data_IF_516288948617
#
_entry.id   IF_516288948617
#
_cell.length_a   1.000
_cell.length_b   1.000
_cell.length_c   1.000
_cell.angle_alpha   90.00
_cell.angle_beta   90.00
_cell.angle_gamma   90.00
#
_symmetry.space_group_name_H-M   'P 1'
#
loop_
_entity.id
_entity.type
_entity.pdbx_description
1 polymer ?
#
# COMPACT_ATOMS: atom_id res chain seq x y z
N UNK A 1 12.00 -23.63 -0.25
CA UNK A 1 12.84 -22.35 -1.00
C UNK A 1 11.87 -20.86 -0.55
N UNK A 2 12.35 -20.32 0.31
CA UNK A 2 11.52 -19.06 0.41
C UNK A 2 12.27 -17.87 -0.48
N UNK A 3 11.86 -17.84 -1.53
CA UNK A 3 12.02 -16.46 -2.46
C UNK A 3 11.14 -15.51 -1.36
N UNK A 4 11.42 -14.64 -0.52
CA UNK A 4 11.15 -13.26 -0.18
C UNK A 4 10.87 -12.67 -0.72
N UNK A 5 9.67 -12.27 -1.49
CA UNK A 5 9.27 -11.21 -2.82
C UNK A 5 9.70 -10.21 -1.75
N UNK A 6 10.60 -9.76 -2.45
CA UNK A 6 11.76 -8.23 -2.75
C UNK A 6 10.35 -7.57 -2.60
N UNK A 7 10.41 -6.34 -1.72
CA UNK A 7 9.50 -4.87 -1.99
C UNK A 7 10.41 -4.21 -2.94
N UNK A 8 9.80 -4.55 -3.92
CA UNK A 8 10.72 -3.95 -5.42
C UNK A 8 10.62 -2.46 -4.92
N UNK A 9 9.66 -1.81 -4.48
CA UNK A 9 9.72 -0.40 -4.36
C UNK A 9 10.87 0.60 -3.20
N UNK A 10 11.51 -0.69 -2.55
CA UNK A 10 12.08 -0.46 -1.33
C UNK A 10 14.06 -0.77 -1.99
N UNK A 11 14.23 -1.56 -2.80
CA UNK A 11 15.30 -1.51 -3.19
C UNK A 11 16.19 -0.52 -3.72
N UNK A 12 15.52 0.30 -4.17
CA UNK A 12 15.95 1.36 -4.59
C UNK A 12 17.77 2.47 -4.46
N UNK A 13 17.33 2.02 -2.89
CA UNK A 13 19.14 2.10 -2.12
C UNK A 13 19.38 1.35 -1.32
N UNK A 14 20.74 1.35 -1.71
CA UNK A 14 21.28 0.20 -0.11
C UNK A 14 21.36 0.59 1.22
N UNK A 15 20.16 0.38 1.75
CA UNK A 15 19.81 1.27 3.52
C UNK A 15 20.86 0.54 4.25
N UNK A 16 21.71 -0.16 4.06
CA UNK A 16 22.78 -1.12 5.38
C UNK A 16 23.80 -0.35 5.46
N UNK A 17 24.23 0.70 5.60
CA UNK A 17 24.98 1.70 5.79
C UNK A 17 25.42 1.41 7.55
N UNK A 18 26.42 1.89 8.13
CA UNK A 18 26.57 1.77 9.61
C UNK A 18 25.60 2.40 10.60
N UNK A 19 25.60 2.33 11.51
CA UNK A 19 24.72 2.78 12.74
C UNK A 19 25.00 3.89 13.01
N UNK A 20 23.93 5.23 13.40
CA UNK A 20 24.70 6.33 13.97
C UNK A 20 24.84 5.95 15.76
N UNK A 21 26.12 6.69 16.03
CA UNK A 21 26.49 6.18 17.14
C UNK A 21 25.36 7.28 18.53
N UNK A 22 25.27 6.20 19.29
CA UNK A 22 24.18 6.56 20.30
C UNK A 22 24.59 7.06 21.58
N UNK A 23 25.67 6.22 21.68
CA UNK A 23 26.76 6.08 22.92
C UNK A 23 26.43 7.34 24.03
N UNK A 24 26.58 8.37 23.18
CA UNK A 24 26.60 10.10 24.03
C UNK A 24 25.15 10.13 24.72
N UNK A 25 24.26 9.45 24.49
CA UNK A 25 22.73 9.97 24.91
C UNK A 25 22.60 9.57 26.15
N UNK A 26 22.05 10.24 27.36
CA UNK A 26 22.01 9.58 28.52
C UNK A 26 20.37 8.22 28.14
N UNK A 27 20.38 7.86 29.59
CA UNK A 27 19.44 6.53 29.37
C UNK A 27 18.02 7.52 29.35
N UNK A 28 17.67 8.23 30.05
CA UNK A 28 16.39 9.19 29.97
C UNK A 28 15.87 9.25 28.46
N UNK A 29 16.99 10.13 27.77
CA UNK A 29 16.77 10.41 26.47
C UNK A 29 17.15 9.21 25.33
N UNK A 30 17.69 8.20 25.85
CA UNK A 30 17.36 7.12 24.87
C UNK A 30 15.88 6.60 25.31
N UNK A 31 15.17 6.53 26.55
CA UNK A 31 13.64 6.09 26.62
C UNK A 31 12.74 7.26 26.09
N UNK A 32 13.07 8.22 26.19
CA UNK A 32 12.38 9.39 25.51
C UNK A 32 12.22 8.95 23.89
N UNK A 33 13.39 8.57 23.19
CA UNK A 33 13.29 8.65 21.63
C UNK A 33 12.38 7.51 21.00
N UNK A 34 13.01 6.67 22.21
CA UNK A 34 12.08 5.10 21.64
C UNK A 34 10.75 5.14 22.00
N UNK A 35 10.15 5.84 22.81
CA UNK A 35 8.92 6.08 22.97
C UNK A 35 8.09 7.25 21.90
N UNK A 36 8.92 8.04 21.52
CA UNK A 36 8.42 8.94 20.60
C UNK A 36 8.53 8.13 19.26
N UNK A 37 9.23 7.35 18.50
CA UNK A 37 9.22 6.42 17.04
C UNK A 37 8.19 4.97 17.36
N UNK A 38 7.79 4.51 18.36
CA UNK A 38 7.07 3.69 18.54
C UNK A 38 5.45 3.43 18.03
N UNK A 39 5.15 4.68 18.48
CA UNK A 39 3.60 5.33 18.18
C UNK A 39 3.17 5.46 17.25
N UNK A 40 4.07 5.18 15.82
CA UNK A 40 4.20 5.68 14.76
C UNK A 40 5.66 6.67 14.44
N UNK A 41 6.26 6.92 13.46
CA UNK A 41 6.98 7.88 13.10
C UNK A 41 7.14 9.13 12.72
N UNK A 42 5.70 9.79 13.22
CA UNK A 42 5.54 10.96 12.64
C UNK A 42 5.72 12.19 13.88
N UNK A 43 6.31 11.66 15.36
CA UNK A 43 6.97 12.12 16.17
C UNK A 43 8.53 12.75 16.25
N UNK A 44 9.17 12.25 14.82
CA UNK A 44 10.56 12.37 14.33
C UNK A 44 10.62 13.63 13.73
N UNK A 45 11.17 14.51 13.71
CA UNK A 45 11.60 15.62 13.41
C UNK A 45 12.45 15.74 12.57
N UNK A 46 13.67 15.08 12.11
CA UNK A 46 14.61 14.94 11.17
C UNK A 46 15.23 13.38 11.01
N UNK A 47 16.03 13.65 9.74
CA UNK A 47 16.82 12.58 9.41
C UNK A 47 17.56 12.03 10.58
N UNK A 48 17.97 13.10 11.45
CA UNK A 48 19.21 12.48 12.43
C UNK A 48 18.31 12.09 13.83
N UNK A 49 17.23 12.82 13.86
CA UNK A 49 16.47 12.34 15.06
C UNK A 49 15.90 11.01 14.61
N UNK A 50 15.65 10.54 13.24
CA UNK A 50 15.14 9.15 12.65
C UNK A 50 16.81 7.98 13.25
N UNK A 51 17.85 8.73 12.68
CA UNK A 51 18.95 7.66 12.58
C UNK A 51 19.35 7.43 13.86
N UNK A 52 19.06 8.10 14.88
CA UNK A 52 19.48 7.92 16.18
C UNK A 52 18.11 6.93 16.92
N UNK A 53 16.96 7.39 16.38
CA UNK A 53 16.01 6.40 16.81
C UNK A 53 16.01 4.85 16.12
N UNK A 54 16.30 4.52 15.00
CA UNK A 54 16.78 3.31 14.32
C UNK A 54 17.77 2.84 14.88
N UNK A 55 18.56 2.86 15.11
CA UNK A 55 20.11 2.46 15.75
C UNK A 55 19.20 1.79 17.07
N UNK A 56 18.65 2.98 17.83
CA UNK A 56 18.37 2.46 19.31
C UNK A 56 17.23 1.02 19.40
N UNK A 57 16.30 1.32 18.32
CA UNK A 57 15.12 0.49 18.00
C UNK A 57 15.58 -0.67 17.84
N UNK A 58 16.65 -1.17 16.91
CA UNK A 58 16.91 -2.48 16.25
C UNK A 58 18.22 -3.03 17.49
N UNK A 59 18.67 -2.16 18.07
CA UNK A 59 19.31 -2.42 19.25
C UNK A 59 18.55 -3.26 20.68
N UNK A 60 17.25 -2.72 20.58
CA UNK A 60 16.19 -3.06 21.44
C UNK A 60 15.48 -4.25 21.03
N UNK A 61 15.46 -4.48 19.82
CA UNK A 61 14.56 -5.27 19.08
C UNK A 61 15.80 -6.75 19.07
N UNK A 62 17.51 -6.52 19.09
CA UNK A 62 18.53 -7.74 18.30
C UNK A 62 18.49 -7.89 20.46
N UNK A 63 18.20 -7.16 21.30
CA UNK A 63 18.33 -7.75 23.39
C UNK A 63 17.81 -8.85 23.47
N UNK A 64 16.74 -9.10 23.11
CA UNK A 64 16.10 -10.66 23.22
C UNK A 64 16.31 -11.44 21.84
N UNK A 65 16.98 -12.34 22.43
CA UNK A 65 17.67 -13.40 21.17
C UNK A 65 16.66 -14.05 20.50
N UNK A 66 15.46 -14.39 21.05
CA UNK A 66 14.42 -15.01 20.71
C UNK A 66 13.56 -14.39 19.20
N UNK A 67 13.23 -15.64 18.30
CA UNK A 67 12.23 -15.43 17.54
C UNK A 67 11.06 -16.26 17.34
N UNK A 68 10.17 -16.02 17.38
CA UNK A 68 9.32 -17.32 16.32
C UNK A 68 9.26 -17.15 14.91
N UNK A 69 9.47 -18.76 14.44
CA UNK A 69 9.48 -18.85 13.20
C UNK A 69 8.02 -18.90 12.82
N UNK A 70 8.35 -19.16 11.54
CA UNK A 70 6.45 -19.46 10.58
C UNK A 70 5.49 -20.42 11.21
N UNK A 71 6.19 -21.49 11.80
CA UNK A 71 5.43 -22.53 12.57
C UNK A 71 5.06 -22.53 13.71
N UNK A 72 5.47 -21.55 14.54
CA UNK A 72 5.54 -20.63 16.20
C UNK A 72 6.38 -21.53 16.64
N UNK A 73 7.46 -21.97 16.41
CA UNK A 73 8.59 -21.89 17.36
C UNK A 73 9.11 -21.18 17.75
N UNK A 74 9.37 -21.34 19.46
CA UNK A 74 10.69 -19.91 19.60
C UNK A 74 12.26 -20.32 19.34
N UNK A 75 12.82 -19.46 18.76
CA UNK A 75 14.37 -20.11 18.16
C UNK A 75 14.92 -18.77 18.75
N UNK A 76 16.30 -19.27 19.51
CA UNK A 76 17.28 -18.49 20.07
C UNK A 76 18.11 -18.29 18.74
N UNK A 77 18.46 -16.99 18.32
CA UNK A 77 19.12 -16.53 17.35
C UNK A 77 21.36 -16.36 18.05
N UNK A 78 21.99 -16.92 17.15
CA UNK A 78 23.20 -17.07 17.21
C UNK A 78 23.73 -15.41 17.11
N UNK A 79 25.16 -15.02 17.14
CA UNK A 79 25.37 -13.44 17.25
C UNK A 79 25.47 -13.09 16.02
N UNK A 80 25.67 -14.02 14.54
CA UNK A 80 25.72 -13.79 12.94
C UNK A 80 24.24 -13.26 12.99
N UNK A 81 23.29 -14.35 13.07
CA UNK A 81 22.07 -14.10 13.10
C UNK A 81 21.15 -12.72 13.95
N UNK A 82 22.05 -12.06 15.18
CA UNK A 82 21.21 -10.82 15.53
C UNK A 82 22.17 -9.90 14.62
N UNK A 83 22.98 -9.90 14.28
CA UNK A 83 23.49 -8.72 13.56
C UNK A 83 22.64 -8.54 12.11
N UNK A 84 22.42 -9.67 11.83
CA UNK A 84 21.50 -9.70 10.37
C UNK A 84 20.77 -9.22 10.66
N UNK A 85 19.94 -9.78 11.85
CA UNK A 85 18.46 -9.13 12.00
C UNK A 85 18.25 -7.90 12.47
N UNK A 86 19.32 -7.15 12.97
CA UNK A 86 19.40 -5.59 13.51
C UNK A 86 19.85 -5.64 12.09
N UNK A 87 20.43 -5.93 11.18
CA UNK A 87 20.70 -4.73 9.78
C UNK A 87 18.97 -5.25 8.85
N UNK A 88 18.57 -6.00 8.88
CA UNK A 88 17.31 -6.02 8.39
C UNK A 88 16.19 -5.05 9.35
N UNK A 89 16.01 -4.83 10.63
CA UNK A 89 15.66 -4.04 11.03
C UNK A 89 15.67 -2.69 10.76
N UNK A 90 17.25 -2.23 10.39
CA UNK A 90 17.59 -0.79 10.52
C UNK A 90 17.08 -0.64 8.75
N UNK A 91 17.49 -1.06 7.74
CA UNK A 91 17.33 -1.17 6.35
C UNK A 91 15.86 -1.03 5.88
N UNK A 92 14.95 -1.85 6.78
CA UNK A 92 13.29 -1.59 6.82
C UNK A 92 13.08 -0.25 7.11
N UNK A 93 13.30 -0.10 8.15
CA UNK A 93 12.95 1.24 8.90
C UNK A 93 13.18 2.29 8.23
N UNK A 94 14.66 2.86 7.50
CA UNK A 94 15.58 3.35 6.91
C UNK A 94 14.42 3.47 5.67
N UNK A 95 14.43 2.55 4.64
CA UNK A 95 13.16 1.91 3.60
C UNK A 95 11.85 2.34 3.55
N UNK A 96 11.43 2.19 4.71
CA UNK A 96 10.17 2.80 4.96
C UNK A 96 10.13 4.78 5.29
N UNK A 97 11.08 5.11 6.07
CA UNK A 97 11.33 6.44 6.58
C UNK A 97 11.58 7.25 5.12
N UNK A 98 12.62 6.89 4.28
CA UNK A 98 12.99 8.05 2.73
C UNK A 98 11.63 7.27 1.80
N UNK A 99 11.15 6.16 2.04
CA UNK A 99 9.79 5.91 0.93
C UNK A 99 8.91 6.91 1.19
N UNK A 100 8.68 7.11 2.38
CA UNK A 100 7.58 7.88 2.68
C UNK A 100 7.78 9.60 2.57
N UNK A 101 9.11 9.98 2.91
CA UNK A 101 9.24 11.46 2.47
C UNK A 101 9.54 11.66 0.80
N UNK A 102 10.05 10.37 0.12
CA UNK A 102 10.05 10.63 -1.61
C UNK A 102 7.94 10.85 -1.73
N UNK A 103 7.67 9.81 -1.46
CA UNK A 103 6.12 9.94 -1.68
C UNK A 103 5.20 10.93 -1.27
N UNK A 104 5.60 11.72 -0.33
CA UNK A 104 5.02 12.92 0.12
C UNK A 104 5.29 13.99 -0.67
N UNK A 105 6.96 14.48 -1.00
CA UNK A 105 7.32 14.87 -2.08
C UNK A 105 6.41 14.86 -3.55
N UNK A 106 6.39 13.96 -4.29
CA UNK A 106 6.12 13.64 -5.05
C UNK A 106 4.30 13.93 -5.20
N UNK A 107 3.62 13.13 -3.96
CA UNK A 107 2.07 13.68 -4.15
C UNK A 107 1.67 14.56 -4.06
N UNK A 108 2.42 15.87 -4.02
CA UNK A 108 2.33 17.50 -3.69
C UNK A 108 2.24 17.72 -5.49
N UNK A 109 2.37 17.07 -5.92
CA UNK A 109 2.90 17.36 -7.85
C UNK A 109 2.13 16.29 -8.33
N UNK A 110 2.37 15.21 -8.27
CA UNK A 110 1.64 14.15 -9.28
C UNK A 110 0.12 13.49 -8.57
N UNK A 111 0.31 13.61 -7.61
CA UNK A 111 -1.02 12.73 -6.65
C UNK A 111 -2.33 14.13 -6.76
N UNK A 112 -1.62 15.45 -6.09
CA UNK A 112 -2.63 16.54 -5.45
C UNK A 112 -3.61 17.30 -6.94
N UNK A 113 -2.99 17.01 -8.25
CA UNK A 113 -4.44 17.42 -9.24
C UNK A 113 -5.40 16.74 -9.53
N UNK A 114 -4.83 15.16 -9.51
CA UNK A 114 -5.42 14.24 -9.59
C UNK A 114 -7.07 13.94 -8.81
N UNK A 115 -6.42 14.31 -7.35
CA UNK A 115 -7.47 14.38 -6.16
C UNK A 115 -8.22 15.57 -6.58
N UNK A 116 -7.95 17.17 -7.01
CA UNK A 116 -8.78 18.03 -7.06
C UNK A 116 -9.31 17.95 -8.46
N UNK A 117 -8.65 17.61 -9.46
CA UNK A 117 -9.87 16.83 -10.36
C UNK A 117 -11.45 15.92 -10.32
N UNK A 118 -10.32 15.08 -9.55
CA UNK A 118 -11.73 14.40 -9.18
C UNK A 118 -13.21 15.13 -8.00
N UNK A 119 -12.61 15.92 -7.14
CA UNK A 119 -12.99 16.67 -6.28
C UNK A 119 -14.11 18.36 -6.91
N UNK A 120 -13.55 18.14 -8.21
CA UNK A 120 -14.23 19.04 -8.87
C UNK A 120 -15.26 18.69 -9.48
N UNK A 121 -15.18 17.30 -10.55
CA UNK A 121 -15.89 16.26 -11.00
C UNK A 121 -17.06 15.49 -10.32
N UNK A 122 -16.83 15.85 -8.59
CA UNK A 122 -17.49 15.52 -7.76
C UNK A 122 -18.62 16.73 -7.34
N UNK A 123 -18.00 17.55 -7.36
CA UNK A 123 -18.70 19.10 -7.23
C UNK A 123 -19.90 19.45 -8.58
N UNK A 124 -19.54 19.19 -9.57
CA UNK A 124 -20.34 19.74 -10.73
C UNK A 124 -21.11 18.63 -11.37
N UNK A 125 -21.11 17.49 -11.43
CA UNK A 125 -21.64 16.72 -12.39
C UNK A 125 -22.87 16.75 -11.40
N UNK A 126 -24.20 16.40 -12.37
CA UNK A 126 -24.96 16.02 -12.66
C UNK A 126 -25.67 14.98 -11.16
N UNK A 127 -25.84 15.42 -9.80
CA UNK A 127 -26.19 13.88 -8.96
C UNK A 127 -27.62 13.46 -9.55
N UNK A 128 -28.49 13.57 -10.46
CA UNK A 128 -29.30 13.78 -10.98
C UNK A 128 -29.62 12.43 -11.91
N UNK A 129 -28.47 12.31 -12.81
CA UNK A 129 -28.26 11.07 -13.86
C UNK A 129 -26.93 10.05 -13.21
N UNK A 130 -27.30 8.87 -12.72
CA UNK A 130 -26.30 8.06 -12.28
C UNK A 130 -25.20 8.04 -13.01
N UNK A 131 -25.33 8.38 -14.41
CA UNK A 131 -23.94 8.58 -15.37
C UNK A 131 -22.90 9.01 -14.50
N UNK A 132 -22.96 9.75 -13.55
CA UNK A 132 -21.50 10.90 -13.08
C UNK A 132 -20.88 9.76 -12.19
N UNK A 133 -21.19 8.50 -11.55
CA UNK A 133 -20.86 7.20 -11.35
C UNK A 133 -19.99 7.49 -11.86
N UNK A 134 -19.28 6.89 -13.10
CA UNK A 134 -19.11 6.69 -13.40
C UNK A 134 -17.90 7.15 -13.85
N UNK A 135 -17.98 8.71 -14.24
CA UNK A 135 -16.99 9.79 -14.48
C UNK A 135 -16.65 9.49 -13.08
N UNK A 136 -17.26 9.66 -11.78
CA UNK A 136 -16.41 9.75 -10.74
C UNK A 136 -15.47 8.38 -10.40
N UNK A 137 -15.83 7.08 -11.06
CA UNK A 137 -14.87 6.07 -10.75
C UNK A 137 -13.88 6.00 -11.45
N UNK A 138 -14.22 6.65 -12.98
CA UNK A 138 -12.43 7.46 -13.25
C UNK A 138 -11.73 7.88 -13.08
N UNK A 139 -12.38 9.06 -12.29
CA UNK A 139 -11.39 9.76 -11.98
C UNK A 139 -10.20 9.37 -10.39
N UNK A 140 -11.47 8.71 -10.03
CA UNK A 140 -10.88 7.66 -8.90
C UNK A 140 -10.06 6.80 -9.10
N UNK A 141 -9.93 5.87 -10.11
CA UNK A 141 -9.41 5.23 -10.95
C UNK A 141 -7.92 5.79 -10.94
N UNK A 142 -7.86 6.74 -11.94
CA UNK A 142 -6.90 7.91 -11.86
C UNK A 142 -5.86 7.69 -10.75
N UNK A 143 -6.87 8.61 -9.62
CA UNK A 143 -5.82 8.80 -8.63
C UNK A 143 -5.46 7.30 -7.89
N UNK A 144 -6.02 6.32 -7.98
CA UNK A 144 -5.53 4.69 -7.62
C UNK A 144 -4.14 4.56 -8.35
N UNK A 145 -4.42 4.21 -9.56
CA UNK A 145 -3.56 3.84 -10.87
C UNK A 145 -1.45 4.85 -10.48
N UNK A 146 -1.75 5.97 -10.40
CA UNK A 146 -0.86 6.88 -9.74
C UNK A 146 -0.55 6.79 -8.43
N UNK A 147 -1.17 6.78 -7.33
CA UNK A 147 -1.24 6.20 -6.40
C UNK A 147 -0.15 4.62 -6.23
N UNK A 148 -0.77 3.81 -6.74
CA UNK A 148 -0.14 2.57 -6.64
C UNK A 148 1.11 2.01 -7.64
N UNK A 149 1.03 3.43 -8.22
CA UNK A 149 2.89 3.77 -9.03
C UNK A 149 3.65 3.81 -8.30
N UNK A 150 3.70 5.20 -7.01
CA UNK A 150 4.45 5.06 -6.11
C UNK A 150 4.39 4.54 -4.85
N UNK A 151 3.75 3.70 -4.90
CA UNK A 151 3.40 2.57 -3.44
C UNK A 151 4.18 1.51 -3.74
N UNK A 152 4.63 0.67 -2.07
CA UNK A 152 5.68 -0.03 -2.00
C UNK A 152 5.42 -1.69 -2.64
N UNK A 153 4.21 -1.29 -3.39
CA UNK A 153 4.02 -2.56 -3.96
C UNK A 153 4.14 -2.93 -5.57
N UNK A 154 4.64 -1.74 -6.37
CA UNK A 154 5.28 -1.44 -7.36
C UNK A 154 6.49 -1.59 -7.50
N UNK A 155 7.19 -2.01 -8.26
CA UNK A 155 8.55 -2.00 -9.47
C UNK A 155 9.26 -0.65 -9.38
N UNK A 156 10.03 -0.28 -9.77
CA UNK A 156 11.40 0.93 -10.28
C UNK A 156 10.51 1.20 -11.28
N UNK A 157 9.50 0.91 -12.29
CA UNK A 157 9.03 1.20 -13.43
C UNK A 157 7.75 1.58 -13.08
N UNK A 158 7.35 1.62 -11.58
CA UNK A 158 5.57 2.04 -11.47
C UNK A 158 4.60 0.92 -11.62
N UNK A 159 5.30 -0.07 -12.14
CA UNK A 159 4.77 -1.44 -11.87
C UNK A 159 3.95 -1.97 -11.03
N UNK A 160 2.76 -2.81 -10.76
CA UNK A 160 2.08 -3.15 -10.03
C UNK A 160 1.47 -4.82 -10.91
N UNK A 161 1.23 -5.15 -9.40
CA UNK A 161 0.16 -6.46 -9.75
C UNK A 161 -0.86 -6.50 -10.45
N UNK A 162 -1.38 -5.69 -10.43
CA UNK A 162 -2.60 -5.37 -11.13
C UNK A 162 -2.93 -4.26 -12.19
N UNK A 163 -2.25 -3.01 -12.14
CA UNK A 163 -1.84 -2.59 -12.99
C UNK A 163 -2.96 -2.53 -14.43
N UNK A 164 -2.62 -3.63 -15.20
CA UNK A 164 -3.21 -4.18 -16.41
C UNK A 164 -4.80 -3.61 -16.04
N UNK A 165 -5.50 -4.59 -14.71
CA UNK A 165 -6.42 -4.35 -14.56
C UNK A 165 -7.34 -2.36 -14.19
N UNK A 166 -6.43 -1.79 -13.24
CA UNK A 166 -6.98 -0.37 -13.78
C UNK A 166 -7.25 -0.03 -14.85
N UNK A 167 -5.98 0.23 -15.95
CA UNK A 167 -5.49 0.72 -16.90
C UNK A 167 -7.02 0.16 -17.76
N UNK A 168 -7.47 -1.18 -18.08
CA UNK A 168 -8.32 -2.00 -18.50
C UNK A 168 -9.55 -1.00 -18.49
N UNK A 169 -9.58 -0.89 -16.83
CA UNK A 169 -11.44 -0.05 -16.59
C UNK A 169 -11.33 1.38 -16.95
N UNK A 170 -10.05 1.74 -16.62
CA UNK A 170 -10.06 3.35 -17.47
C UNK A 170 -10.29 3.25 -18.36
N UNK A 171 -9.57 2.47 -20.05
CA UNK A 171 -9.97 2.55 -20.86
C UNK A 171 -11.42 2.44 -21.22
N UNK A 172 -12.09 1.78 -20.67
CA UNK A 172 -13.60 1.21 -20.76
C UNK A 172 -14.41 2.25 -20.26
N UNK A 173 -13.96 3.17 -18.93
CA UNK A 173 -14.85 4.47 -18.70
C UNK A 173 -14.55 5.13 -19.68
N UNK A 174 -13.66 5.43 -20.02
CA UNK A 174 -13.29 6.96 -21.12
C UNK A 174 -14.08 6.17 -22.41
N UNK A 175 -13.61 5.17 -22.81
CA UNK A 175 -14.68 5.08 -24.02
C UNK A 175 -16.40 5.21 -23.64
N UNK A 176 -16.64 5.06 -22.58
CA UNK A 176 -17.93 5.07 -22.56
C UNK A 176 -18.33 6.56 -22.30
N UNK A 177 -17.70 6.97 -21.96
CA UNK A 177 -17.22 9.02 -21.65
C UNK A 177 -17.39 9.53 -23.06
N UNK A 178 -16.66 9.07 -23.79
CA UNK A 178 -16.28 10.02 -24.82
C UNK A 178 -17.39 9.79 -25.83
N UNK A 179 -18.04 8.14 -26.32
CA UNK A 179 -19.09 7.63 -27.50
C UNK A 179 -20.36 8.15 -26.49
N UNK A 180 -21.08 8.85 -25.25
CA UNK A 180 -21.99 9.18 -25.11
C UNK A 180 -22.96 7.44 -24.59
N UNK A 181 -22.36 6.31 -24.32
CA UNK A 181 -23.15 5.52 -23.89
C UNK A 181 -24.15 5.75 -22.88
N UNK A 182 -25.18 6.01 -23.32
CA UNK A 182 -26.34 5.90 -22.44
C UNK A 182 -26.17 5.04 -21.24
N UNK A 183 -26.39 5.05 -20.16
CA UNK A 183 -27.08 3.86 -19.27
C UNK A 183 -27.60 4.26 -18.57
N UNK A 184 -28.73 2.74 -18.44
CA UNK A 184 -30.21 2.51 -17.54
C UNK A 184 -29.92 2.64 -15.86
N UNK A 185 -30.29 3.01 -15.76
CA UNK A 185 -30.64 3.00 -13.54
C UNK A 185 -30.40 1.63 -13.38
N UNK A 186 -31.11 0.44 -13.80
CA UNK A 186 -30.88 -0.58 -13.27
C UNK A 186 -29.51 -1.29 -13.51
N UNK A 187 -28.55 -0.96 -15.18
CA UNK A 187 -27.35 -1.20 -14.96
C UNK A 187 -26.91 -0.99 -13.93
N UNK A 188 -27.00 0.55 -13.79
CA UNK A 188 -26.01 1.84 -12.40
C UNK A 188 -26.00 1.11 -11.38
N UNK A 189 -27.55 0.00 -10.71
CA UNK A 189 -27.36 -0.52 -9.43
C UNK A 189 -26.07 -1.43 -9.23
N UNK A 190 -26.03 -2.52 -10.66
CA UNK A 190 -25.44 -3.86 -10.54
C UNK A 190 -23.62 -3.29 -10.14
N UNK A 191 -23.21 -1.70 -11.09
CA UNK A 191 -21.70 -1.65 -11.53
C UNK A 191 -21.41 -1.36 -10.49
N UNK A 192 -21.82 -0.09 -9.40
CA UNK A 192 -21.41 0.58 -8.16
C UNK A 192 -20.28 -0.49 -7.51
N UNK A 193 -19.38 -0.79 -7.37
CA UNK A 193 -18.28 -0.95 -6.55
C UNK A 193 -18.65 -1.24 -4.75
N UNK A 194 -19.30 -0.55 -4.11
CA UNK A 194 -19.86 -0.40 -2.94
C UNK A 194 -21.16 -1.50 -2.51
N UNK A 195 -21.81 -1.75 -3.82
CA UNK A 195 -22.91 -2.75 -3.65
C UNK A 195 -22.88 -3.96 -3.83
N UNK A 196 -21.38 -4.33 -4.00
CA UNK A 196 -20.97 -5.36 -4.33
C UNK A 196 -20.37 -6.56 -3.37
N UNK A 197 -21.11 -6.79 -2.10
CA UNK A 197 -20.77 -7.41 -0.99
C UNK A 197 -20.67 -9.03 -1.35
N UNK A 198 -20.41 -9.85 -2.58
CA UNK A 198 -20.00 -10.76 -3.05
C UNK A 198 -18.20 -10.93 -3.45
N UNK A 199 -17.72 -10.34 -3.91
CA UNK A 199 -16.80 -10.30 -4.59
C UNK A 199 -15.69 -10.30 -3.80
N UNK A 200 -15.21 -10.21 -2.98
CA UNK A 200 -14.31 -10.80 -2.18
C UNK A 200 -14.30 -11.79 -0.89
N UNK A 201 -14.22 -13.15 -1.23
CA UNK A 201 -14.53 -14.10 -0.20
C UNK A 201 -14.36 -13.62 1.34
N UNK A 202 -15.51 -13.76 1.98
CA UNK A 202 -15.32 -13.09 3.25
C UNK A 202 -14.10 -13.59 3.91
N UNK A 203 -13.63 -14.62 4.09
CA UNK A 203 -12.49 -15.56 4.77
C UNK A 203 -10.87 -14.37 4.00
N UNK A 204 -11.28 -14.16 3.15
CA UNK A 204 -10.18 -13.29 2.85
C UNK A 204 -10.06 -12.09 2.59
N UNK A 205 -11.16 -11.50 3.61
CA UNK A 205 -11.26 -10.32 3.91
C UNK A 205 -11.06 -10.50 5.82
N UNK A 206 -11.40 -11.52 6.15
CA UNK A 206 -11.21 -12.52 7.84
C UNK A 206 -9.56 -12.24 7.57
N UNK A 207 -8.72 -13.03 6.89
CA UNK A 207 -7.39 -12.92 6.53
C UNK A 207 -6.99 -11.43 6.18
N UNK A 208 -7.11 -10.70 6.02
CA UNK A 208 -6.39 -9.43 5.99
C UNK A 208 -6.94 -8.28 6.99
N UNK A 209 -7.97 -8.82 7.81
CA UNK A 209 -8.28 -7.99 9.19
C UNK A 209 -7.35 -8.58 10.22
N UNK A 210 -7.27 -9.51 9.86
CA UNK A 210 -6.68 -10.32 11.24
C UNK A 210 -5.03 -10.59 11.53
N UNK A 211 -4.85 -10.02 10.09
CA UNK A 211 -3.23 -9.77 9.78
C UNK A 211 -3.00 -8.12 10.45
N UNK A 212 -4.27 -7.44 10.41
CA UNK A 212 -4.41 -6.02 10.56
C UNK A 212 -4.36 -6.30 12.18
N UNK A 213 -4.70 -6.88 12.78
CA UNK A 213 -4.95 -7.18 14.33
C UNK A 213 -3.90 -7.65 15.11
N UNK A 214 -3.14 -8.49 14.71
CA UNK A 214 -1.88 -8.78 15.14
C UNK A 214 -1.13 -7.94 15.33
N UNK A 215 0.02 -7.71 16.55
CA UNK A 215 1.37 -7.16 16.61
C UNK A 215 1.96 -7.98 16.80
N UNK A 216 3.21 -7.52 16.12
CA UNK A 216 4.66 -8.12 15.99
C UNK A 216 4.69 -9.45 14.92
N UNK A 217 5.29 -9.36 13.41
CA UNK A 217 5.43 -10.42 13.37
C UNK A 217 5.93 -9.98 11.89
N UNK A 218 7.54 -9.79 10.87
CA UNK A 218 8.16 -9.11 10.08
C UNK A 218 6.80 -10.40 8.77
N UNK A 219 7.03 -11.57 9.18
CA UNK A 219 5.85 -12.34 7.67
C UNK A 219 4.77 -11.75 7.70
N UNK A 220 4.05 -11.26 8.63
CA UNK A 220 2.67 -10.59 8.64
C UNK A 220 2.62 -9.27 7.71
N UNK A 221 3.19 -8.75 7.02
CA UNK A 221 3.61 -7.20 6.42
C UNK A 221 3.50 -8.23 4.97
N UNK A 222 4.04 -8.68 4.73
CA UNK A 222 3.76 -9.71 3.41
C UNK A 222 2.31 -10.11 3.02
N UNK A 223 2.29 -11.00 3.90
CA UNK A 223 0.72 -11.11 4.27
C UNK A 223 -0.32 -10.42 3.47
N UNK A 224 -0.02 -9.48 4.30
CA UNK A 224 -0.73 -7.76 4.27
C UNK A 224 -1.15 -7.35 2.90
N UNK A 225 -0.06 -7.25 2.19
CA UNK A 225 0.59 -6.97 1.10
C UNK A 225 0.40 -8.07 -0.23
N UNK A 226 0.13 -9.07 0.05
CA UNK A 226 -0.81 -10.12 -1.03
C UNK A 226 -2.00 -9.88 -0.58
N UNK A 227 -2.73 -9.98 0.29
CA UNK A 227 -4.03 -9.81 0.57
C UNK A 227 -5.04 -9.17 0.53
N UNK A 228 -3.98 -7.69 0.29
CA UNK A 228 -4.16 -6.66 -0.46
C UNK A 228 -4.06 -6.35 -1.32
N UNK A 229 -3.27 -7.14 -2.21
CA UNK A 229 -3.70 -7.35 -3.84
C UNK A 229 -4.53 -7.53 -4.25
N UNK A 230 -4.79 -9.08 -3.88
CA UNK A 230 -5.78 -10.21 -3.89
C UNK A 230 -7.57 -9.92 -4.29
N UNK A 231 -7.52 -8.70 -2.93
CA UNK A 231 -8.66 -7.84 -2.87
C UNK A 231 -9.15 -6.52 -3.88
N UNK A 232 -8.16 -6.26 -4.41
CA UNK A 232 -7.89 -5.17 -5.50
C UNK A 232 -8.25 -5.68 -7.04
N UNK A 233 -7.11 -7.00 -7.24
CA UNK A 233 -7.31 -7.75 -8.15
C UNK A 233 -9.00 -7.87 -8.59
N UNK A 234 -9.55 -8.50 -7.31
CA UNK A 234 -10.78 -9.02 -7.59
C UNK A 234 -12.06 -8.02 -7.64
N UNK A 235 -11.61 -6.97 -7.07
CA UNK A 235 -12.47 -5.52 -7.49
C UNK A 235 -12.66 -5.17 -8.56
N UNK A 236 -11.28 -5.12 -8.96
CA UNK A 236 -11.22 -4.52 -11.05
C UNK A 236 -11.50 -5.25 -11.81
N UNK A 237 -11.75 -6.26 -11.75
CA UNK A 237 -12.08 -7.47 -12.62
C UNK A 237 -13.23 -7.69 -12.21
N UNK A 238 -13.65 -7.75 -11.33
CA UNK A 238 -15.73 -7.73 -11.35
C UNK A 238 -15.86 -6.21 -11.50
N UNK A 239 -15.16 -5.26 -11.58
CA UNK A 239 -15.65 -3.98 -12.04
C UNK A 239 -15.45 -3.77 -14.22
N UNK A 240 -14.23 -4.74 -14.60
CA UNK A 240 -14.14 -5.05 -15.86
C UNK A 240 -15.36 -5.71 -16.44
N UNK A 241 -16.07 -6.88 -15.52
CA UNK A 241 -17.24 -7.64 -16.09
C UNK A 241 -18.30 -7.24 -16.07
N UNK A 242 -18.64 -5.99 -14.93
CA UNK A 242 -19.97 -5.42 -14.94
C UNK A 242 -20.16 -4.52 -16.33
N UNK A 243 -18.67 -3.47 -16.62
CA UNK A 243 -19.14 -2.91 -17.74
C UNK A 243 -18.74 -3.42 -19.01
N UNK A 244 -18.51 -4.50 -19.12
CA UNK A 244 -18.72 -5.43 -20.17
C UNK A 244 -19.44 -5.64 -20.22
N UNK A 245 -20.39 -6.77 -19.50
CA UNK A 245 -21.50 -7.00 -19.65
C UNK A 245 -22.96 -6.54 -19.80
N UNK A 246 -22.93 -5.16 -19.28
CA UNK A 246 -24.37 -3.87 -19.07
C UNK A 246 -23.69 -2.86 -20.14
N UNK A 247 -22.14 -2.85 -20.58
CA UNK A 247 -21.77 -1.38 -21.81
C UNK A 247 -21.12 -1.50 -23.23
N UNK A 248 -20.68 -2.83 -23.61
CA UNK A 248 -19.84 -3.29 -24.19
C UNK A 248 -19.93 -4.25 -24.44
N UNK A 249 -21.42 -5.17 -24.71
CA UNK A 249 -21.81 -6.78 -24.89
C UNK A 249 -21.22 -6.92 -26.60
N UNK A 250 -21.73 -5.48 -27.54
CA UNK A 250 -20.85 -5.70 -28.80
C UNK A 250 -19.42 -5.15 -28.91
N UNK A 251 -18.70 -5.27 -28.63
CA UNK A 251 -17.33 -4.25 -29.02
C UNK A 251 -16.47 -5.65 -29.36
N UNK A 252 -17.09 -6.73 -29.59
CA UNK A 252 -15.60 -7.96 -30.49
C UNK A 252 -16.52 -8.70 -30.95
N UNK A 253 -17.79 -8.70 -31.03
CA UNK A 253 -18.70 -8.99 -32.26
C UNK A 253 -18.79 -8.57 -33.37
#
# INVERSE_FOLDING_TARGET
MNEFKILSGLELVNYRYPLTDVSHLSEEEKKELLKRGMRIPKQLKSDGEFEQWVALYALWEAEDPYVFTSEGEQVCLDENEKEQLLMDTVSYQRAMWYHKKRFNAWAKEGLQPLVDELVEAAKTAPQYDGCFLYELEYYKLRCMRAYFSHSLIADENGNFGFNKWIDICLLLLQHIKENGMHITESQLQHMNIRNVKDIVKPSLLGNYMDVCSSVNDRFQKDRRAVYGRDIYIRKMERLYYRIRLHKLREWYE
#
